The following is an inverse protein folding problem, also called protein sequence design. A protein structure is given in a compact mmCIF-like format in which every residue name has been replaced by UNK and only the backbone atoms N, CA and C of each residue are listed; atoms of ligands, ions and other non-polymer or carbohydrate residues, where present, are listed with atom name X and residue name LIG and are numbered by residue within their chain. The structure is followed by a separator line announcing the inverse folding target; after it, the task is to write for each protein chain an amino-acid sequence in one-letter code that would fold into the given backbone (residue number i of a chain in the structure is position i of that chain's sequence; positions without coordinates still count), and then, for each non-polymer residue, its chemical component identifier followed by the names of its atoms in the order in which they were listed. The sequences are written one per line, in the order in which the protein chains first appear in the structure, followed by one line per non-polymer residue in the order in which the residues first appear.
data_IF_230608739784
#
_entry.id   IF_230608739784
#
_cell.length_a   1.000
_cell.length_b   1.000
_cell.length_c   1.000
_cell.angle_alpha   90.00
_cell.angle_beta   90.00
_cell.angle_gamma   90.00
#
_symmetry.space_group_name_H-M   'P 1'
#
loop_
_entity.id
_entity.type
_entity.pdbx_description
1 polymer ?
#
# COMPACT_ATOMS: atom_id res chain seq x y z
N UNK A 1 29.65 13.74 2.20
CA UNK A 1 29.55 13.60 1.18
C UNK A 1 27.68 13.54 0.91
N UNK A 2 27.57 14.82 0.05
CA UNK A 2 25.26 14.35 -0.64
C UNK A 2 26.51 13.10 -1.26
N UNK A 3 25.81 12.09 -0.45
CA UNK A 3 25.94 10.22 -1.27
C UNK A 3 25.22 10.41 -2.75
N UNK A 4 25.05 9.73 -3.68
CA UNK A 4 24.74 9.37 -5.00
C UNK A 4 23.38 9.50 -4.59
N UNK A 5 22.89 10.28 -5.23
CA UNK A 5 21.46 11.31 -5.32
C UNK A 5 21.06 9.95 -6.35
N UNK A 6 19.88 9.08 -6.11
CA UNK A 6 18.76 8.46 -6.99
C UNK A 6 18.47 9.74 -8.32
N UNK A 7 18.48 9.14 -9.35
CA UNK A 7 18.37 9.86 -11.10
C UNK A 7 16.96 10.17 -10.45
N UNK A 8 15.82 9.37 -9.55
CA UNK A 8 14.65 9.48 -9.56
C UNK A 8 14.04 9.68 -8.39
N UNK A 9 12.91 10.13 -7.92
CA UNK A 9 12.43 10.08 -6.93
C UNK A 9 10.93 10.07 -6.96
N UNK A 10 10.00 8.90 -6.68
CA UNK A 10 8.79 9.09 -6.56
C UNK A 10 7.94 8.99 -5.01
N UNK A 11 7.32 10.07 -5.60
CA UNK A 11 6.62 10.86 -4.31
C UNK A 11 4.95 9.86 -4.14
N UNK A 12 5.14 9.18 -3.29
CA UNK A 12 3.82 8.18 -3.35
C UNK A 12 2.73 9.04 -2.93
N UNK A 13 1.55 8.44 -3.21
CA UNK A 13 -0.15 9.06 -3.34
C UNK A 13 -0.73 8.08 -3.30
N UNK A 14 -1.85 8.26 -2.94
CA UNK A 14 -2.76 6.79 -2.29
C UNK A 14 -3.34 6.25 -3.27
N UNK A 15 -3.29 6.48 -4.59
CA UNK A 15 -3.40 5.61 -6.19
C UNK A 15 -2.26 5.59 -6.53
N UNK A 16 -1.01 6.01 -6.27
CA UNK A 16 0.28 5.69 -7.30
C UNK A 16 1.05 6.75 -6.59
N UNK A 17 2.06 7.39 -7.90
CA UNK A 17 3.06 8.12 -7.21
C UNK A 17 3.32 9.25 -8.32
N UNK A 18 3.53 10.99 -7.90
CA UNK A 18 4.31 11.46 -8.29
C UNK A 18 5.53 11.79 -8.53
N UNK A 19 6.40 11.21 -10.45
CA UNK A 19 7.84 10.65 -10.40
C UNK A 19 8.23 11.99 -10.83
N UNK A 20 9.83 12.41 -9.74
CA UNK A 20 10.42 13.50 -10.52
C UNK A 20 11.86 12.77 -10.60
N UNK A 21 12.56 13.41 -11.73
CA UNK A 21 13.59 13.30 -12.24
C UNK A 21 14.32 14.36 -11.22
N UNK A 22 15.58 13.59 -10.49
CA UNK A 22 16.47 14.71 -9.64
C UNK A 22 17.94 15.40 -10.22
N UNK A 23 17.96 16.45 -10.19
CA UNK A 23 18.89 16.93 -10.75
C UNK A 23 19.75 17.29 -9.98
N UNK A 24 20.97 17.28 -9.25
CA UNK A 24 22.26 17.78 -8.41
C UNK A 24 23.65 18.57 -9.17
N UNK A 25 23.13 18.30 -10.68
CA UNK A 25 24.52 19.33 -11.22
C UNK A 25 23.88 20.80 -11.45
N UNK A 26 23.47 21.35 -11.23
CA UNK A 26 22.99 22.78 -11.30
C UNK A 26 23.98 23.74 -10.63
N UNK A 27 24.48 24.77 -11.45
CA UNK A 27 25.97 25.23 -10.94
C UNK A 27 25.63 25.89 -9.82
N UNK A 28 24.58 26.11 -8.94
CA UNK A 28 23.88 26.50 -7.21
C UNK A 28 24.61 25.51 -6.54
N UNK A 29 24.40 24.12 -6.99
CA UNK A 29 24.71 23.09 -5.74
C UNK A 29 23.22 22.71 -5.12
N UNK A 30 22.01 23.08 -5.73
CA UNK A 30 20.78 23.00 -5.52
C UNK A 30 20.70 21.79 -5.71
N UNK A 31 19.66 20.87 -5.20
CA UNK A 31 18.66 19.63 -5.41
C UNK A 31 17.84 20.04 -6.08
N UNK A 32 17.23 20.20 -7.43
CA UNK A 32 16.04 20.27 -7.95
C UNK A 32 15.34 18.83 -8.32
N UNK A 33 13.83 19.29 -8.19
CA UNK A 33 12.93 17.89 -8.40
C UNK A 33 12.18 18.42 -9.62
N UNK A 34 12.54 17.92 -10.65
CA UNK A 34 10.96 18.52 -11.99
C UNK A 34 10.31 16.99 -12.30
N UNK A 35 9.47 17.23 -12.13
CA UNK A 35 7.83 16.63 -12.46
C UNK A 35 8.28 16.18 -13.69
N UNK A 36 8.61 14.54 -13.74
CA UNK A 36 8.18 14.29 -15.29
C UNK A 36 7.02 13.56 -15.40
N UNK A 37 6.07 13.07 -14.26
CA UNK A 37 5.27 12.24 -14.64
C UNK A 37 4.15 11.62 -13.29
N UNK A 38 3.27 10.75 -13.33
CA UNK A 38 2.26 11.09 -12.57
C UNK A 38 1.51 9.41 -12.72
N UNK A 39 1.92 8.85 -11.99
CA UNK A 39 1.10 7.22 -11.77
C UNK A 39 0.19 6.68 -11.23
N UNK A 40 -0.79 6.07 -11.86
CA UNK A 40 -1.85 5.62 -11.65
C UNK A 40 -2.08 4.10 -11.17
N UNK A 41 -1.48 3.46 -10.17
CA UNK A 41 -1.32 2.14 -10.10
C UNK A 41 -2.84 1.47 -10.46
N UNK A 42 -3.72 2.04 -10.06
CA UNK A 42 -4.68 1.09 -9.85
C UNK A 42 -5.15 0.62 -11.26
N UNK A 43 -4.91 1.88 -12.44
CA UNK A 43 -5.37 1.53 -13.71
C UNK A 43 -3.74 1.55 -14.50
N UNK A 44 -2.75 1.07 -13.88
CA UNK A 44 -1.51 0.50 -14.59
C UNK A 44 -1.45 1.63 -15.81
N UNK A 45 -1.73 3.06 -15.63
CA UNK A 45 -1.54 4.89 -16.01
C UNK A 45 -0.26 5.10 -16.08
N UNK A 46 0.37 5.06 -16.68
CA UNK A 46 1.51 7.01 -16.67
C UNK A 46 1.27 8.12 -17.59
N UNK A 47 1.06 9.13 -16.84
CA UNK A 47 0.71 10.32 -17.39
C UNK A 47 1.98 10.92 -17.45
N UNK A 48 2.41 11.84 -18.77
CA UNK A 48 3.65 13.05 -18.56
C UNK A 48 3.22 13.94 -17.50
N UNK A 49 3.70 15.00 -17.06
CA UNK A 49 3.18 15.68 -16.60
C UNK A 49 3.84 17.16 -17.48
N UNK A 50 2.48 17.83 -18.27
CA UNK A 50 2.65 18.64 -19.20
C UNK A 50 2.79 17.73 -20.97
N UNK A 51 3.38 18.92 -21.47
CA UNK A 51 3.88 18.28 -22.56
C UNK A 51 4.83 17.96 -22.53
N UNK A 52 5.18 17.07 -21.70
CA UNK A 52 6.79 16.01 -22.10
C UNK A 52 6.31 15.25 -22.53
N UNK A 53 7.52 14.67 -23.11
CA UNK A 53 7.53 13.15 -23.83
C UNK A 53 8.75 12.33 -22.80
N UNK A 54 8.62 11.59 -22.18
CA UNK A 54 9.41 10.72 -21.35
C UNK A 54 10.24 9.74 -22.46
N UNK A 55 11.46 10.05 -21.89
CA UNK A 55 12.70 8.75 -22.23
C UNK A 55 12.10 7.11 -22.15
N UNK A 56 13.06 7.18 -22.93
CA UNK A 56 13.49 5.22 -22.60
C UNK A 56 13.88 5.04 -21.12
N UNK A 57 14.74 5.89 -20.74
CA UNK A 57 15.04 5.37 -19.37
C UNK A 57 14.29 5.74 -17.90
N UNK A 58 13.68 7.24 -18.23
CA UNK A 58 11.89 7.67 -17.73
C UNK A 58 11.01 6.49 -17.80
N UNK A 59 10.55 5.71 -18.67
CA UNK A 59 10.03 4.71 -18.80
C UNK A 59 10.25 3.72 -18.14
N UNK A 60 11.55 2.86 -18.02
CA UNK A 60 12.13 1.94 -17.39
C UNK A 60 11.59 2.34 -16.49
N UNK A 61 12.74 3.30 -15.36
CA UNK A 61 12.41 3.19 -13.82
C UNK A 61 11.33 3.44 -13.61
N UNK A 62 10.13 3.84 -14.10
CA UNK A 62 8.64 3.59 -13.72
C UNK A 62 7.92 3.20 -13.70
N UNK A 63 8.44 1.84 -15.02
CA UNK A 63 7.89 0.16 -15.14
C UNK A 63 8.37 -0.67 -13.77
N UNK A 64 9.89 -0.45 -13.53
CA UNK A 64 10.66 -0.98 -12.36
C UNK A 64 10.12 -1.00 -10.90
N UNK A 65 10.13 0.83 -11.06
CA UNK A 65 9.26 0.90 -10.00
C UNK A 65 7.78 0.48 -9.53
N UNK A 66 6.75 0.42 -10.43
CA UNK A 66 5.53 0.47 -10.72
C UNK A 66 5.43 -1.18 -9.90
N UNK A 67 6.07 -2.29 -10.46
CA UNK A 67 6.29 -3.48 -10.65
C UNK A 67 6.40 -4.12 -9.14
N UNK A 68 8.11 -2.88 -8.56
CA UNK A 68 8.36 -3.23 -7.48
C UNK A 68 7.35 -3.16 -5.88
N UNK A 69 6.40 -1.80 -6.13
CA UNK A 69 5.34 -1.17 -5.30
C UNK A 69 4.76 -1.95 -5.40
N UNK A 70 3.64 -2.65 -6.27
CA UNK A 70 2.71 -4.32 -6.63
C UNK A 70 3.54 -5.16 -5.77
N UNK A 71 4.31 -5.61 -5.91
CA UNK A 71 4.94 -6.82 -5.02
C UNK A 71 4.83 -6.55 -3.52
N UNK A 72 5.70 -5.54 -3.14
CA UNK A 72 5.39 -4.43 -1.78
C UNK A 72 3.64 -4.21 -1.19
N UNK A 73 2.83 -3.76 -2.22
CA UNK A 73 1.72 -4.06 -1.97
C UNK A 73 0.74 -5.07 -1.35
N UNK A 74 1.22 -6.24 -2.44
CA UNK A 74 0.78 -7.48 -2.09
C UNK A 74 1.07 -7.92 -0.68
N UNK A 75 2.82 -7.94 -0.69
CA UNK A 75 3.01 -8.16 0.69
C UNK A 75 2.38 -7.59 1.77
N UNK A 76 1.89 -6.27 1.94
CA UNK A 76 1.52 -5.92 2.91
C UNK A 76 0.11 -6.17 3.09
N UNK A 77 -0.60 -6.36 2.68
CA UNK A 77 -1.63 -6.83 2.19
C UNK A 77 -1.54 -8.22 2.74
N UNK A 78 -1.51 -9.51 2.29
CA UNK A 78 -0.78 -10.58 3.82
C UNK A 78 -0.45 -10.12 4.59
N UNK A 79 0.41 -9.18 5.12
CA UNK A 79 0.36 -9.14 6.64
C UNK A 79 -0.81 -8.17 7.26
N UNK A 80 -0.82 -7.70 6.66
CA UNK A 80 -2.42 -6.80 7.40
C UNK A 80 -3.49 -7.59 7.55
N UNK A 81 -3.76 -8.46 6.88
CA UNK A 81 -4.40 -10.27 7.36
C UNK A 81 -4.13 -10.67 8.93
N UNK A 82 -2.49 -11.10 8.83
CA UNK A 82 -2.27 -11.62 9.52
C UNK A 82 -1.82 -10.82 10.80
N UNK A 83 -1.97 -9.19 10.92
CA UNK A 83 -2.44 -7.94 12.63
C UNK A 83 -3.52 -8.25 12.29
N UNK A 84 -4.58 -8.46 11.30
CA UNK A 84 -6.26 -8.87 11.81
C UNK A 84 -6.35 -9.75 12.39
N UNK A 85 -5.31 -11.25 12.15
CA UNK A 85 -5.60 -12.51 12.87
C UNK A 85 -4.62 -12.13 14.45
N UNK A 86 -3.74 -11.16 14.55
CA UNK A 86 -3.17 -11.48 16.02
C UNK A 86 -4.25 -10.12 16.72
N UNK A 87 -4.54 -9.12 15.94
CA UNK A 87 -6.04 -8.08 17.05
C UNK A 87 -7.18 -9.28 17.01
N UNK A 88 -7.72 -10.10 16.64
CA UNK A 88 -8.68 -10.60 16.51
C UNK A 88 -8.58 -11.65 18.36
N UNK A 89 -6.78 -12.59 17.99
CA UNK A 89 -6.22 -12.90 19.61
C UNK A 89 -6.40 -12.13 20.68
N UNK A 90 -5.67 -10.76 20.92
CA UNK A 90 -5.31 -10.22 21.73
C UNK A 90 -7.26 -9.60 22.31
N UNK A 91 -7.73 -9.13 21.58
CA UNK A 91 -9.21 -9.30 21.94
C UNK A 91 -9.58 -10.03 22.45
N UNK A 92 -9.88 -11.50 21.68
CA UNK A 92 -10.45 -12.08 22.71
C UNK A 92 -9.48 -12.21 24.46
N UNK A 93 -8.13 -12.76 24.24
CA UNK A 93 -7.47 -12.26 25.46
C UNK A 93 -8.18 -11.24 26.92
N UNK A 94 -8.50 -9.86 26.01
CA UNK A 94 -8.73 -8.53 26.86
C UNK A 94 -9.89 -8.95 27.26
N UNK A 95 -10.78 -9.77 26.44
CA UNK A 95 -12.52 -9.97 26.86
C UNK A 95 -12.67 -10.59 28.03
N UNK A 96 -11.50 -12.05 27.81
CA UNK A 96 -11.35 -13.09 28.75
C UNK A 96 -10.89 -12.49 29.71
N UNK A 97 -9.61 -11.45 30.38
CA UNK A 97 -9.08 -11.25 31.45
C UNK A 97 -9.23 -10.01 32.33
N UNK A 98 -9.71 -8.97 31.16
CA UNK A 98 -10.05 -7.29 31.48
C UNK A 98 -10.51 -6.44 31.29
N UNK A 99 -11.69 -6.99 29.72
CA UNK A 99 -12.82 -6.23 30.02
C UNK A 99 -13.85 -6.33 31.51
N UNK A 100 -14.69 -5.15 31.77
CA UNK A 100 -15.53 -5.19 32.82
C UNK A 100 -16.77 -5.14 31.87
N UNK A 101 -18.17 -5.18 32.33
CA UNK A 101 -19.19 -5.82 32.34
C UNK A 101 -19.84 -4.35 31.35
N UNK A 102 -19.85 -3.29 31.54
CA UNK A 102 -19.89 -1.85 30.28
C UNK A 102 -19.09 -1.84 29.23
N UNK A 103 -17.79 -2.18 29.20
CA UNK A 103 -17.23 -2.39 28.08
C UNK A 103 -17.27 -4.12 27.14
N UNK A 104 -18.12 -4.62 27.94
CA UNK A 104 -18.31 -5.82 26.92
C UNK A 104 -19.70 -5.82 26.51
N UNK A 105 -20.69 -5.15 27.01
CA UNK A 105 -21.64 -4.84 26.72
C UNK A 105 -22.06 -3.57 25.49
N UNK A 106 -20.64 -2.69 25.22
CA UNK A 106 -20.62 -1.97 24.03
C UNK A 106 -20.33 -2.23 22.83
N UNK A 107 -19.38 -3.80 22.90
CA UNK A 107 -18.54 -3.99 22.16
C UNK A 107 -19.76 -5.45 21.21
N UNK A 108 -19.83 -6.14 22.12
CA UNK A 108 -19.81 -7.95 22.14
C UNK A 108 -20.83 -7.90 20.54
N UNK A 109 -21.86 -7.39 20.74
CA UNK A 109 -22.54 -7.62 19.29
C UNK A 109 -22.25 -7.17 17.77
N UNK A 110 -21.54 -5.74 18.03
CA UNK A 110 -20.70 -5.53 17.04
C UNK A 110 -19.18 -6.74 16.98
N UNK A 111 -18.72 -6.54 17.64
CA UNK A 111 -17.82 -8.08 17.22
C UNK A 111 -18.34 -9.28 16.89
N UNK A 112 -19.64 -9.80 17.55
CA UNK A 112 -20.15 -11.30 16.95
C UNK A 112 -20.51 -10.75 15.22
N UNK A 113 -20.87 -9.90 14.82
CA UNK A 113 -21.42 -9.78 13.53
C UNK A 113 -20.47 -9.35 12.73
N UNK A 114 -19.25 -8.89 13.23
CA UNK A 114 -18.12 -8.80 12.23
C UNK A 114 -17.13 -9.92 12.12
N UNK A 115 -17.71 -10.85 13.00
CA UNK A 115 -16.48 -12.05 12.95
C UNK A 115 -17.56 -12.90 12.25
N UNK A 116 -18.37 -12.80 12.38
CA UNK A 116 -19.45 -13.99 11.45
C UNK A 116 -19.68 -13.95 10.08
N UNK A 117 -19.87 -12.29 9.40
CA UNK A 117 -19.99 -11.80 8.24
C UNK A 117 -18.07 -12.45 7.52
N UNK A 118 -16.89 -12.14 8.25
CA UNK A 118 -15.72 -12.69 7.90
C UNK A 118 -15.80 -14.28 7.67
N UNK A 119 -16.40 -14.80 8.72
CA UNK A 119 -16.51 -16.07 8.41
C UNK A 119 -17.43 -16.90 7.69
N UNK A 120 -18.19 -15.95 7.30
CA UNK A 120 -19.33 -16.48 6.01
C UNK A 120 -18.51 -16.53 4.57
N UNK A 121 -18.22 -15.25 4.50
CA UNK A 121 -16.63 -14.89 2.95
C UNK A 121 -16.14 -16.15 3.06
N UNK A 122 -15.13 -16.38 4.40
CA UNK A 122 -14.47 -17.33 4.21
C UNK A 122 -14.15 -18.49 4.05
N UNK A 123 -15.98 -19.37 4.50
CA UNK A 123 -16.06 -20.97 4.32
C UNK A 123 -15.97 -20.47 3.07
N UNK A 124 -17.82 -19.42 2.36
CA UNK A 124 -18.11 -19.67 0.71
C UNK A 124 -17.00 -19.55 0.08
N UNK A 125 -15.25 -19.00 0.38
CA UNK A 125 -14.47 -19.13 -0.52
C UNK A 125 -13.43 -20.65 -0.35
N UNK A 126 -13.44 -20.71 0.97
CA UNK A 126 -13.27 -22.65 1.02
C UNK A 126 -13.89 -23.34 0.00
N UNK A 127 -15.20 -23.49 0.53
CA UNK A 127 -16.03 -24.23 -0.53
C UNK A 127 -15.46 -24.15 -2.17
N UNK A 128 -15.63 -23.02 -2.89
CA UNK A 128 -16.09 -22.85 -3.86
C UNK A 128 -14.18 -23.31 -4.55
N UNK A 129 -13.11 -23.22 -3.78
CA UNK A 129 -11.97 -23.86 -3.92
C UNK A 129 -11.93 -25.69 -3.73
N UNK A 130 -12.43 -26.37 -2.96
CA UNK A 130 -12.85 -27.87 -3.40
C UNK A 130 -13.75 -28.17 -4.49
N UNK A 131 -14.49 -27.11 -5.07
CA UNK A 131 -15.05 -27.88 -6.05
C UNK A 131 -14.61 -27.53 -7.71
N UNK A 132 -13.55 -27.06 -7.60
CA UNK A 132 -12.12 -26.68 -8.33
C UNK A 132 -11.74 -27.28 -8.41
#
# INVERSE_FOLDING_TARGET
MPGDLPDYYFRIRENGAAVYRVDTENRERRLELDQIAVINLRKGEVKPHGDRTLSEADTAAIRDWMKAREALLAARDIDDIHRTIDHLNLTAQWAQSRADEAALDEVTDALLLAMHDLRAVLVRKKAERLTK
#
